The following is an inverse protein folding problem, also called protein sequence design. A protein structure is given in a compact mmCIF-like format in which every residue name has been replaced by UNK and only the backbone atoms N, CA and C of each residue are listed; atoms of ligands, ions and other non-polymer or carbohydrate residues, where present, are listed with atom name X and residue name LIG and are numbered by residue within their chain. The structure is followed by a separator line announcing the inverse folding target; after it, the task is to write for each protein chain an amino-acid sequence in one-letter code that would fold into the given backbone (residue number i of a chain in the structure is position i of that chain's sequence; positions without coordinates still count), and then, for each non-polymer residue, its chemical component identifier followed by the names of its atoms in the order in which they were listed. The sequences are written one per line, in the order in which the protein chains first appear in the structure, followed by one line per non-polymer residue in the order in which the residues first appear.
data_IF_474212327353
#
_entry.id   IF_474212327353
#
_cell.length_a   1.000
_cell.length_b   1.000
_cell.length_c   1.000
_cell.angle_alpha   90.00
_cell.angle_beta   90.00
_cell.angle_gamma   90.00
#
_symmetry.space_group_name_H-M   'P 1'
#
loop_
_entity.id
_entity.type
_entity.pdbx_description
1 polymer ?
#
# COMPACT_ATOMS: atom_id res chain seq x y z
N UNK A 1 -11.46 -9.29 38.72
CA UNK A 1 -10.08 -8.89 38.54
C UNK A 1 -8.79 -9.46 37.55
N UNK A 2 -9.08 -10.70 37.90
CA UNK A 2 -7.98 -11.65 37.36
C UNK A 2 -7.83 -11.67 35.91
N UNK A 3 -9.11 -12.01 35.21
CA UNK A 3 -9.28 -12.07 33.76
C UNK A 3 -8.90 -11.01 33.05
N UNK A 4 -9.36 -9.68 33.22
CA UNK A 4 -9.03 -8.33 33.18
C UNK A 4 -7.60 -7.86 32.68
N UNK A 5 -7.38 -8.37 34.12
CA UNK A 5 -5.43 -8.21 33.86
C UNK A 5 -4.89 -9.03 33.09
N UNK A 6 -5.52 -10.72 32.54
CA UNK A 6 -4.79 -11.50 31.80
C UNK A 6 -5.06 -10.81 30.32
N UNK A 7 -6.52 -10.44 30.05
CA UNK A 7 -6.78 -9.45 28.41
C UNK A 7 -6.17 -8.19 28.46
N UNK A 8 -5.98 -7.53 29.53
CA UNK A 8 -4.84 -6.52 29.10
C UNK A 8 -3.25 -6.82 28.66
N UNK A 9 -2.64 -8.07 29.60
CA UNK A 9 -1.49 -8.54 29.16
C UNK A 9 -1.53 -8.87 27.74
N UNK A 10 -2.51 -9.64 27.13
CA UNK A 10 -2.55 -10.61 26.42
C UNK A 10 -2.62 -9.25 24.75
N UNK A 11 -3.34 -8.08 24.80
CA UNK A 11 -3.11 -7.09 24.01
C UNK A 11 -1.98 -6.64 24.10
N UNK A 12 -1.11 -6.32 24.70
CA UNK A 12 -0.15 -5.67 25.01
C UNK A 12 1.15 -6.71 23.93
N UNK A 13 1.02 -8.06 23.97
CA UNK A 13 1.73 -8.93 23.25
C UNK A 13 1.66 -9.14 21.74
N UNK A 14 0.12 -8.65 21.58
CA UNK A 14 -0.67 -8.63 20.09
C UNK A 14 0.36 -7.25 19.61
N UNK A 15 0.77 -5.90 20.22
CA UNK A 15 1.21 -4.76 20.17
C UNK A 15 2.52 -4.87 19.80
N UNK A 16 3.31 -6.17 20.62
CA UNK A 16 4.44 -6.24 20.59
C UNK A 16 4.97 -7.02 19.36
N UNK A 17 3.88 -7.80 19.26
CA UNK A 17 4.45 -8.88 17.93
C UNK A 17 4.14 -7.60 16.44
N UNK A 18 3.09 -7.32 17.22
CA UNK A 18 3.01 -6.26 15.07
C UNK A 18 4.26 -5.41 15.28
N UNK A 19 4.29 -4.60 16.07
CA UNK A 19 5.97 -3.71 16.14
C UNK A 19 7.30 -4.58 15.58
N UNK A 20 7.49 -5.50 16.48
CA UNK A 20 8.47 -6.26 15.71
C UNK A 20 8.26 -7.05 14.17
N UNK A 21 7.18 -6.71 13.62
CA UNK A 21 6.74 -7.64 12.37
C UNK A 21 7.43 -5.63 11.96
N UNK A 22 6.52 -5.19 11.95
CA UNK A 22 7.03 -3.84 11.28
C UNK A 22 8.21 -3.35 11.29
N UNK A 23 8.94 -3.64 12.44
CA UNK A 23 10.44 -3.27 12.33
C UNK A 23 11.54 -4.14 11.47
N UNK A 24 11.41 -5.35 11.29
CA UNK A 24 11.70 -6.23 10.45
C UNK A 24 11.28 -5.81 9.11
N UNK A 25 10.25 -5.85 8.58
CA UNK A 25 9.69 -5.41 7.38
C UNK A 25 10.15 -4.11 6.87
N UNK A 26 10.34 -3.50 7.71
CA UNK A 26 10.81 -1.93 6.97
C UNK A 26 12.35 -2.42 6.76
N UNK A 27 12.81 -2.48 7.70
CA UNK A 27 14.62 -2.81 7.58
C UNK A 27 14.65 -3.38 6.70
N UNK A 28 14.02 -4.34 6.31
CA UNK A 28 14.57 -5.48 5.32
C UNK A 28 14.07 -5.10 3.94
N UNK A 29 13.04 -4.25 3.93
CA UNK A 29 12.74 -3.80 2.48
C UNK A 29 13.56 -2.35 1.88
N UNK A 30 13.63 -1.12 3.38
CA UNK A 30 14.46 -0.20 3.39
C UNK A 30 16.08 -0.35 2.40
N UNK A 31 16.20 -1.69 3.09
CA UNK A 31 18.06 -2.01 2.73
C UNK A 31 18.03 -2.74 1.28
N UNK A 32 16.85 -3.52 0.90
CA UNK A 32 16.68 -4.09 -0.32
C UNK A 32 16.39 -2.89 -1.88
N UNK A 33 15.75 -1.81 -1.45
CA UNK A 33 15.46 -0.50 -2.28
C UNK A 33 16.60 -0.32 -2.12
N UNK A 34 17.50 0.30 -1.20
CA UNK A 34 18.79 0.97 -1.42
C UNK A 34 20.15 0.01 -1.77
N UNK A 35 19.82 -1.09 -1.57
CA UNK A 35 20.91 -1.87 -2.55
C UNK A 35 20.39 -1.76 -3.99
N UNK A 36 19.27 -2.11 -4.09
CA UNK A 36 18.82 -2.49 -5.64
C UNK A 36 18.41 -1.08 -6.78
N UNK A 37 18.89 0.23 -6.10
CA UNK A 37 19.02 1.59 -6.15
C UNK A 37 17.29 1.92 -6.55
N UNK A 38 16.63 1.96 -5.90
CA UNK A 38 15.02 1.82 -6.18
C UNK A 38 14.42 0.47 -7.08
N UNK A 39 15.10 -0.12 -7.41
CA UNK A 39 14.52 -0.96 -8.78
C UNK A 39 13.80 -2.01 -7.90
N UNK A 40 13.74 -2.35 -7.18
CA UNK A 40 12.94 -3.68 -6.47
C UNK A 40 11.19 -2.88 -6.11
N UNK A 41 11.02 -1.72 -6.63
CA UNK A 41 10.02 -1.18 -6.10
C UNK A 41 9.07 -0.38 -7.70
N UNK A 42 10.39 -0.25 -8.52
CA UNK A 42 10.05 0.26 -9.57
C UNK A 42 9.72 -0.97 -10.75
N UNK A 43 10.21 -2.07 -10.74
CA UNK A 43 10.16 -3.10 -11.36
C UNK A 43 7.96 -3.49 -10.95
N UNK A 44 7.68 -3.50 -9.99
CA UNK A 44 6.91 -3.89 -9.27
C UNK A 44 5.75 -2.57 -9.82
N UNK A 45 6.19 -1.61 -10.42
CA UNK A 45 5.90 -0.81 -10.94
C UNK A 45 5.27 -1.19 -12.41
N UNK A 46 6.38 -1.47 -13.04
CA UNK A 46 6.49 -1.43 -14.32
C UNK A 46 5.80 -2.64 -15.08
N UNK A 47 5.59 -3.82 -14.15
CA UNK A 47 5.12 -4.62 -13.99
C UNK A 47 3.41 -4.48 -13.73
N UNK A 48 3.04 -3.24 -13.15
CA UNK A 48 1.77 -3.11 -12.87
C UNK A 48 1.28 -2.46 -14.05
N UNK A 49 2.11 -1.33 -14.43
CA UNK A 49 1.41 -0.97 -15.58
C UNK A 49 1.62 -1.48 -16.73
N UNK A 50 1.93 -2.63 -17.38
CA UNK A 50 2.28 -3.58 -18.36
C UNK A 50 1.07 -4.58 -17.76
N UNK A 51 0.46 -4.74 -16.69
CA UNK A 51 -0.62 -5.37 -16.57
C UNK A 51 -1.96 -5.06 -16.50
N UNK A 52 -1.97 -3.56 -16.18
CA UNK A 52 -2.65 -2.28 -16.70
C UNK A 52 -3.39 -2.35 -17.64
N UNK A 53 -2.23 -2.60 -18.87
CA UNK A 53 -2.39 -2.15 -20.29
C UNK A 53 -3.52 -3.83 -20.89
N UNK A 54 -3.46 -4.89 -19.91
CA UNK A 54 -4.50 -6.07 -20.31
C UNK A 54 -5.72 -6.43 -19.59
N UNK A 55 -5.65 -5.86 -18.60
CA UNK A 55 -6.47 -5.87 -17.45
C UNK A 55 -6.27 -4.42 -17.02
N UNK A 56 -7.60 -3.65 -17.38
CA UNK A 56 -7.64 -2.17 -17.05
C UNK A 56 -8.43 -2.00 -15.80
N UNK A 57 -9.25 -3.26 -15.24
CA UNK A 57 -10.66 -2.49 -14.32
C UNK A 57 -9.50 -3.27 -13.01
N UNK A 58 -8.49 -3.88 -12.90
CA UNK A 58 -8.00 -4.64 -10.99
C UNK A 58 -7.36 -3.82 -10.51
N UNK A 59 -7.39 -2.58 -10.38
CA UNK A 59 -6.75 -1.53 -9.84
C UNK A 59 -5.32 -1.60 -9.97
N UNK A 60 -4.74 -2.38 -11.31
CA UNK A 60 -3.07 -2.38 -10.94
C UNK A 60 -2.65 -0.78 -11.46
N UNK A 61 -3.13 0.06 -12.15
CA UNK A 61 -2.98 1.76 -12.17
C UNK A 61 -2.07 2.40 -10.84
N UNK A 62 -3.14 2.10 -9.52
CA UNK A 62 -3.13 2.30 -9.00
C UNK A 62 -1.82 1.98 -7.44
N UNK A 63 -1.95 0.79 -7.85
CA UNK A 63 -0.84 -0.41 -7.34
C UNK A 63 0.63 0.19 -7.91
N UNK A 64 0.82 0.26 -9.03
CA UNK A 64 2.07 0.60 -9.62
C UNK A 64 2.21 1.92 -9.09
N UNK A 65 1.47 3.24 -9.22
CA UNK A 65 1.73 4.40 -8.88
C UNK A 65 2.10 4.46 -7.32
N UNK A 66 1.46 3.69 -6.38
CA UNK A 66 1.27 3.41 -5.10
C UNK A 66 3.01 2.60 -4.81
N UNK A 67 3.60 1.76 -5.54
CA UNK A 67 4.75 1.48 -5.81
C UNK A 67 5.82 2.40 -5.85
N UNK A 68 5.83 3.22 -6.81
CA UNK A 68 6.38 4.28 -7.02
C UNK A 68 6.43 5.11 -6.24
N UNK A 69 5.56 5.82 -5.40
CA UNK A 69 5.50 6.74 -4.73
C UNK A 69 6.14 6.23 -2.95
N UNK A 70 6.22 4.60 -2.98
CA UNK A 70 6.43 4.49 -2.21
C UNK A 70 8.32 3.94 -1.79
N UNK A 71 8.79 4.24 -3.55
CA UNK A 71 9.96 4.01 -3.55
C UNK A 71 10.78 5.23 -3.23
N UNK A 72 10.13 6.16 -3.85
CA UNK A 72 10.56 7.49 -3.44
C UNK A 72 10.31 8.19 -2.20
N UNK A 73 9.40 7.82 -1.22
CA UNK A 73 9.28 8.05 -0.05
C UNK A 73 10.78 7.38 1.01
N UNK A 74 10.85 6.36 0.35
CA UNK A 74 11.83 5.42 0.70
C UNK A 74 13.12 6.13 0.96
N UNK A 75 13.65 6.68 -0.72
CA UNK A 75 14.60 7.75 -0.70
C UNK A 75 15.04 8.77 -0.02
N UNK A 76 13.80 9.88 -0.27
CA UNK A 76 13.71 10.82 1.10
C UNK A 76 13.64 10.28 2.64
N UNK A 77 13.38 9.38 2.67
CA UNK A 77 13.60 8.96 4.49
C UNK A 77 14.86 8.66 4.76
N UNK A 78 15.64 7.96 3.72
CA UNK A 78 16.69 7.72 3.52
C UNK A 78 18.04 8.61 3.70
N UNK A 79 17.64 9.74 2.59
CA UNK A 79 18.74 10.84 2.50
C UNK A 79 18.65 11.60 3.47
N UNK A 80 16.99 11.91 4.35
CA UNK A 80 17.14 12.89 5.35
C UNK A 80 17.56 12.04 6.91
N UNK A 81 17.82 11.17 6.79
CA UNK A 81 17.97 10.21 7.88
C UNK A 81 16.79 9.98 8.63
N UNK A 82 15.75 9.97 8.26
CA UNK A 82 14.79 9.97 9.08
C UNK A 82 14.70 8.40 9.87
N UNK A 83 15.40 7.98 8.72
CA UNK A 83 15.11 5.67 9.16
C UNK A 83 15.68 5.43 10.70
N UNK A 84 16.25 6.59 11.44
CA UNK A 84 15.92 6.57 13.21
C UNK A 84 14.93 6.85 13.92
N UNK A 85 13.99 7.22 13.34
CA UNK A 85 12.55 7.28 13.75
C UNK A 85 11.83 6.34 13.79
N UNK A 86 11.55 5.55 15.03
CA UNK A 86 10.79 4.05 14.63
C UNK A 86 9.47 4.40 14.02
N UNK A 87 8.66 5.21 14.45
CA UNK A 87 7.28 5.75 13.90
C UNK A 87 7.11 5.22 12.23
N UNK A 88 8.23 6.34 11.83
CA UNK A 88 8.47 6.82 9.76
C UNK A 88 8.76 5.31 9.43
N UNK A 89 9.18 4.33 10.24
CA UNK A 89 9.78 2.73 9.59
C UNK A 89 8.63 2.24 9.82
N UNK A 90 7.46 2.23 10.92
CA UNK A 90 6.69 1.70 10.84
C UNK A 90 5.15 2.10 9.74
N UNK A 91 5.43 3.29 9.75
CA UNK A 91 4.69 3.87 8.64
C UNK A 91 4.92 3.30 6.98
N UNK A 92 6.08 3.16 7.16
CA UNK A 92 7.06 2.64 5.60
C UNK A 92 6.68 1.24 5.78
N UNK A 93 6.99 0.36 7.03
CA UNK A 93 6.58 -0.77 6.87
C UNK A 93 4.81 -1.23 6.56
N UNK A 94 4.07 -0.45 7.02
CA UNK A 94 2.69 -0.71 6.20
C UNK A 94 2.33 -0.51 5.04
N UNK A 95 2.86 1.05 4.19
CA UNK A 95 3.19 0.67 2.84
C UNK A 95 3.48 -0.68 2.03
N UNK A 96 4.84 -0.53 2.58
CA UNK A 96 5.49 -1.94 1.76
C UNK A 96 4.76 -3.02 1.94
N UNK A 97 3.76 -3.87 3.04
CA UNK A 97 3.02 -4.52 2.95
C UNK A 97 1.94 -4.01 2.14
N UNK A 98 1.39 -3.03 2.20
CA UNK A 98 -0.51 -2.82 1.07
C UNK A 98 -0.15 -2.76 -0.25
N UNK A 99 1.08 -2.64 -0.82
CA UNK A 99 1.87 -2.04 -2.02
C UNK A 99 2.16 -3.77 -2.53
N UNK A 100 2.69 -4.80 -1.39
CA UNK A 100 3.35 -5.96 -2.12
C UNK A 100 2.15 -6.96 -2.12
N UNK A 101 1.05 -6.54 -1.02
CA UNK A 101 -0.39 -7.75 -1.02
C UNK A 101 -1.15 -7.09 -2.14
N UNK A 102 -1.05 -5.97 -2.18
CA UNK A 102 -2.07 -5.38 -3.44
C UNK A 102 -1.27 -5.75 -4.68
N UNK A 103 0.17 -5.29 -5.49
CA UNK A 103 0.37 -6.36 -6.54
C UNK A 103 0.08 -7.47 -6.50
N UNK A 104 0.27 -8.30 -5.97
CA UNK A 104 -0.09 -9.92 -5.66
C UNK A 104 -1.55 -10.16 -5.76
N UNK A 105 -2.65 -9.13 -5.17
CA UNK A 105 -3.72 -9.52 -5.39
C UNK A 105 -4.34 -9.03 -7.19
N UNK A 106 -3.43 -7.90 -7.50
CA UNK A 106 -3.69 -8.00 -8.91
C UNK A 106 -2.81 -9.05 -9.89
N UNK A 107 -2.00 -9.71 -9.72
CA UNK A 107 -1.27 -10.81 -9.96
C UNK A 107 -2.24 -12.27 -9.89
N UNK A 108 -3.19 -12.28 -8.89
CA UNK A 108 -3.85 -12.97 -8.75
C UNK A 108 -5.22 -13.20 -9.44
N UNK A 109 -5.81 -11.71 -9.67
CA UNK A 109 -6.41 -11.23 -10.65
C UNK A 109 -6.45 -11.71 -12.01
N UNK A 110 -4.85 -11.33 -12.77
CA UNK A 110 -4.62 -11.77 -13.66
C UNK A 110 -4.66 -13.39 -14.15
N UNK A 111 -4.58 -14.08 -13.29
CA UNK A 111 -4.01 -15.42 -13.34
C UNK A 111 -5.61 -16.14 -13.48
N UNK A 112 -6.43 -15.66 -12.86
CA UNK A 112 -8.16 -16.35 -12.89
C UNK A 112 -8.53 -16.26 -13.78
N UNK A 113 -8.72 -15.04 -14.32
CA UNK A 113 -9.28 -14.07 -15.91
C UNK A 113 -8.23 -14.83 -17.29
N UNK A 114 -7.23 -15.46 -16.84
CA UNK A 114 -6.35 -16.49 -17.79
C UNK A 114 -6.83 -17.19 -18.00
N UNK A 115 -7.28 -18.05 -17.03
CA UNK A 115 -7.69 -19.56 -16.82
C UNK A 115 -9.58 -19.31 -16.56
N UNK A 116 -9.74 -18.73 -16.91
CA UNK A 116 -11.63 -18.26 -17.40
C UNK A 116 -12.50 -18.97 -16.59
N UNK A 117 -11.79 -18.31 -15.17
CA UNK A 117 -12.05 -19.12 -13.16
C UNK A 117 -13.65 -18.04 -13.33
N UNK A 118 -14.61 -18.48 -13.00
CA UNK A 118 -15.73 -18.00 -12.58
C UNK A 118 -15.66 -16.63 -11.45
N UNK A 119 -14.68 -17.15 -10.41
CA UNK A 119 -14.36 -15.90 -9.24
C UNK A 119 -13.54 -15.21 -9.76
N UNK A 120 -13.43 -15.05 -11.12
CA UNK A 120 -11.88 -13.76 -11.65
C UNK A 120 -12.90 -12.67 -10.99
N UNK A 121 -14.14 -12.22 -11.68
CA UNK A 121 -14.73 -11.02 -11.33
C UNK A 121 -15.17 -10.47 -10.02
N UNK A 122 -15.59 -11.40 -9.19
CA UNK A 122 -15.25 -11.16 -7.67
C UNK A 122 -13.76 -10.80 -7.18
N UNK A 123 -13.10 -11.18 -7.71
CA UNK A 123 -11.71 -11.31 -7.50
C UNK A 123 -11.04 -9.98 -7.76
N UNK A 124 -11.81 -9.30 -8.98
CA UNK A 124 -11.54 -7.90 -9.61
C UNK A 124 -11.81 -7.05 -8.70
N UNK A 125 -13.03 -6.88 -8.81
CA UNK A 125 -13.77 -6.30 -7.98
C UNK A 125 -13.18 -6.01 -6.48
N UNK A 126 -12.52 -6.90 -5.70
CA UNK A 126 -12.14 -6.83 -4.06
C UNK A 126 -10.40 -6.34 -5.20
N UNK A 127 -10.48 -6.39 -5.58
CA UNK A 127 -9.08 -5.57 -6.34
C UNK A 127 -9.20 -4.44 -6.27
N UNK A 128 -9.65 -4.05 -6.87
CA UNK A 128 -9.42 -2.42 -7.04
C UNK A 128 -10.47 -1.92 -5.44
N UNK A 129 -10.89 -2.67 -4.78
CA UNK A 129 -11.13 -1.79 -3.48
C UNK A 129 -9.71 -1.50 -3.04
N UNK A 130 -9.06 -3.03 -2.85
CA UNK A 130 -7.86 -3.30 -2.15
C UNK A 130 -7.18 -2.23 -2.75
N UNK A 131 -7.24 -1.81 -3.95
CA UNK A 131 -6.36 -0.64 -4.74
C UNK A 131 -6.06 0.83 -4.09
N UNK A 132 -7.60 0.91 -4.19
CA UNK A 132 -8.22 2.43 -2.79
C UNK A 132 -7.63 2.58 -1.59
N UNK A 133 -7.80 1.22 -0.65
CA UNK A 133 -7.22 1.17 0.60
C UNK A 133 -5.68 1.16 0.19
N UNK A 134 -4.98 0.85 -0.61
CA UNK A 134 -3.65 0.89 -0.59
C UNK A 134 -3.29 2.45 -1.06
N UNK A 135 -4.06 3.08 -2.27
CA UNK A 135 -3.69 4.32 -2.27
C UNK A 135 -3.55 5.06 -1.39
N UNK A 136 -4.90 4.89 -0.42
CA UNK A 136 -5.27 5.73 1.36
C UNK A 136 -3.92 6.19 1.98
N UNK A 137 -3.87 4.30 1.99
CA UNK A 137 -2.74 4.65 3.38
C UNK A 137 -1.62 4.87 2.19
N UNK A 138 -0.72 4.81 1.27
CA UNK A 138 0.33 5.57 0.77
C UNK A 138 0.18 6.57 1.28
N UNK A 139 -0.63 7.64 0.55
CA UNK A 139 -0.72 8.99 0.70
C UNK A 139 -1.09 9.15 2.11
N UNK A 140 -1.82 8.76 2.89
CA UNK A 140 -1.72 9.10 4.41
C UNK A 140 -0.55 8.98 5.39
N UNK A 141 0.58 7.84 4.75
CA UNK A 141 1.28 7.57 5.65
C UNK A 141 2.52 8.78 4.91
N UNK A 142 3.08 8.99 3.29
CA UNK A 142 3.28 10.10 2.81
C UNK A 142 2.98 11.16 3.58
N UNK A 143 2.03 11.84 4.01
CA UNK A 143 1.42 12.94 4.72
C UNK A 143 1.74 13.14 5.66
N UNK A 144 1.78 11.85 6.81
CA UNK A 144 2.90 11.87 8.09
C UNK A 144 3.91 12.03 8.01
N UNK A 145 5.09 11.42 6.93
CA UNK A 145 6.06 11.64 6.67
C UNK A 145 6.67 13.25 6.42
N UNK A 146 5.76 13.45 5.51
CA UNK A 146 6.30 14.74 4.81
C UNK A 146 6.16 16.24 6.05
N UNK A 147 4.94 16.14 6.27
CA UNK A 147 3.70 17.30 6.79
C UNK A 147 4.19 17.19 8.58
N UNK A 148 4.12 16.03 8.60
CA UNK A 148 4.19 15.48 10.52
C UNK A 148 5.43 15.37 10.92
N UNK A 149 6.72 15.35 10.09
CA UNK A 149 7.88 14.96 10.64
C UNK A 149 8.70 16.47 11.04
N UNK A 150 8.10 17.34 10.54
CA UNK A 150 8.85 18.75 10.90
C UNK A 150 10.02 19.68 10.37
N UNK A 151 10.43 18.19 9.21
CA UNK A 151 12.04 18.36 8.92
C UNK A 151 11.77 19.52 7.29
N UNK A 152 10.41 19.10 6.84
CA UNK A 152 10.20 19.64 4.98
C UNK A 152 9.46 20.71 5.23
N UNK A 153 10.38 21.68 3.99
CA UNK A 153 9.77 23.02 4.05
C UNK A 153 8.36 23.06 3.07
N UNK A 154 7.94 24.10 2.95
CA UNK A 154 6.43 23.91 2.10
C UNK A 154 6.68 23.89 0.74
N UNK A 155 8.09 24.19 0.28
CA UNK A 155 7.85 24.25 -1.18
C UNK A 155 8.93 22.68 -1.80
N UNK A 156 9.41 22.33 -0.94
CA UNK A 156 9.65 20.58 -1.22
C UNK A 156 8.51 19.33 -0.82
N UNK A 157 7.47 19.94 -0.13
CA UNK A 157 6.57 18.65 0.35
C UNK A 157 5.68 18.97 -1.06
N UNK A 158 5.52 20.24 -1.40
CA UNK A 158 4.72 20.25 -2.88
C UNK A 158 5.22 19.79 -4.16
N UNK A 159 6.95 19.55 -4.20
CA UNK A 159 6.98 19.42 -5.44
C UNK A 159 7.71 17.44 -5.12
N UNK A 160 7.16 16.83 -3.83
CA UNK A 160 7.30 15.85 -3.50
C UNK A 160 5.97 15.35 -4.20
N UNK A 161 4.78 16.09 -3.44
CA UNK A 161 3.37 15.77 -4.09
C UNK A 161 3.13 15.25 -5.59
N UNK A 162 3.59 16.48 -6.55
CA UNK A 162 3.44 16.42 -7.84
C UNK A 162 4.36 14.87 -8.37
N UNK A 163 5.45 14.88 -7.49
CA UNK A 163 6.32 13.77 -8.53
C UNK A 163 6.13 12.05 -7.81
N UNK A 164 4.95 12.16 -6.89
CA UNK A 164 4.63 11.22 -6.65
C UNK A 164 2.84 10.70 -7.37
N UNK A 165 2.58 11.54 -7.83
CA UNK A 165 1.25 11.77 -8.55
C UNK A 165 0.32 11.93 -7.62
N UNK A 166 0.35 12.41 -6.84
CA UNK A 166 -0.91 12.22 -5.57
C UNK A 166 -2.09 12.29 -6.12
N UNK A 167 -2.54 13.68 -6.95
CA UNK A 167 -3.91 13.84 -8.17
C UNK A 167 -4.25 12.04 -8.18
N UNK A 168 -3.23 11.71 -8.88
CA UNK A 168 -3.89 10.65 -9.62
C UNK A 168 -4.12 9.28 -9.04
N UNK A 169 -3.06 9.07 -7.42
CA UNK A 169 -3.36 8.28 -6.92
C UNK A 169 -4.71 7.81 -5.62
N UNK A 170 -5.40 9.91 -5.50
CA UNK A 170 -6.62 10.03 -5.10
C UNK A 170 -7.73 10.26 -6.40
N UNK A 171 -7.72 9.43 -7.81
CA UNK A 171 -8.62 9.32 -8.71
C UNK A 171 -9.47 7.44 -7.60
N UNK A 172 -8.27 6.98 -7.06
CA UNK A 172 -8.60 5.45 -6.89
C UNK A 172 -9.81 5.63 -6.22
N UNK A 173 -10.42 6.54 -5.57
CA UNK A 173 -11.65 6.37 -5.29
C UNK A 173 -12.83 6.41 -6.21
N UNK A 174 -12.74 6.29 -7.42
CA UNK A 174 -13.86 6.34 -8.36
C UNK A 174 -14.81 5.44 -8.37
N UNK A 175 -15.71 5.18 -7.63
CA UNK A 175 -16.70 4.03 -8.04
C UNK A 175 -16.47 2.99 -7.08
N UNK A 176 -15.53 3.42 -5.65
CA UNK A 176 -15.60 2.43 -4.25
C UNK A 176 -16.73 1.81 -3.87
N UNK A 177 -17.75 2.41 -3.82
CA UNK A 177 -18.41 2.22 -3.06
C UNK A 177 -19.82 1.33 -3.91
N UNK A 178 -19.86 1.99 -5.14
CA UNK A 178 -20.57 0.56 -6.29
C UNK A 178 -19.69 -0.41 -6.46
N UNK A 179 -18.32 -0.43 -6.03
CA UNK A 179 -17.38 -1.99 -6.15
C UNK A 179 -17.86 -2.25 -5.00
N UNK A 180 -18.10 -2.24 -3.81
CA UNK A 180 -18.46 -2.41 -2.08
C UNK A 180 -19.99 -2.69 -2.18
N UNK A 181 -20.84 -2.23 -3.21
CA UNK A 181 -22.43 -2.59 -3.12
C UNK A 181 -22.42 -4.16 -4.09
N UNK A 182 -21.30 -4.22 -5.26
CA UNK A 182 -21.02 -5.34 -6.09
C UNK A 182 -20.28 -6.32 -5.21
N UNK A 183 -19.82 -6.34 -4.46
CA UNK A 183 -18.92 -7.18 -3.14
C UNK A 183 -20.05 -7.89 -2.65
N UNK A 184 -20.85 -6.89 -1.59
CA UNK A 184 -21.94 -7.30 -1.08
C UNK A 184 -22.83 -8.35 -1.86
N UNK A 185 -23.31 -7.68 -2.89
CA UNK A 185 -24.36 -8.50 -3.83
C UNK A 185 -23.65 -10.16 -3.87
N UNK A 186 -22.56 -9.86 -4.45
CA UNK A 186 -21.52 -11.62 -4.22
C UNK A 186 -21.67 -12.12 -3.44
N UNK A 187 -21.57 -11.76 -2.35
CA UNK A 187 -21.40 -12.37 -0.91
C UNK A 187 -22.39 -12.61 -0.33
N UNK A 188 -23.11 -11.89 0.30
CA UNK A 188 -24.72 -12.22 0.32
C UNK A 188 -26.34 -12.81 -0.62
N UNK A 189 -25.82 -12.89 -1.76
CA UNK A 189 -26.68 -13.52 -2.40
C UNK A 189 -27.58 -11.99 -2.93
N UNK A 190 -27.21 -10.95 -2.38
CA UNK A 190 -28.51 -9.73 -2.80
C UNK A 190 -28.62 -9.52 -4.50
N UNK A 191 -29.73 -9.41 -5.04
CA UNK A 191 -30.14 -9.67 -5.91
C UNK A 191 -28.86 -8.23 -7.07
#
# INVERSE_FOLDING_TARGET
MEKIRRDVRITTIYEGTSEIQQNIISTFRWKKTRKTKGEFYLSICKEMEKLNSSLTDAGCRYYGLAAKALNDTIALVHENKLTRQQYIMFLLADMMTHVEVGASFARKCSMLVKNGKPEAEKIRIMSRIFANETAQLVINSVNRILLGSGVFEKHKISDFMQNISYDALMMSYLNVLTDMDKVADILFERR
#
